data_IF_244040386949
#
_entry.id   IF_244040386949
#
_cell.length_a   1.000
_cell.length_b   1.000
_cell.length_c   1.000
_cell.angle_alpha   90.00
_cell.angle_beta   90.00
_cell.angle_gamma   90.00
#
_symmetry.space_group_name_H-M   'P 1'
#
loop_
_entity.id
_entity.type
_entity.pdbx_description
1 polymer ?
#
# COMPACT_ATOMS: atom_id res chain seq x y z
N UNK A 1 -7.99 86.42 -29.68
CA UNK A 1 -8.60 86.61 -31.12
C UNK A 1 -7.59 85.59 -32.27
N UNK A 2 -8.00 84.67 -33.13
CA UNK A 2 -7.00 83.72 -33.53
C UNK A 2 -6.09 82.77 -32.90
N UNK A 3 -6.24 81.35 -33.06
CA UNK A 3 -6.88 80.22 -34.20
C UNK A 3 -6.19 80.10 -35.55
N UNK A 4 -5.10 79.77 -35.75
CA UNK A 4 -5.45 78.37 -36.41
C UNK A 4 -3.82 77.54 -36.99
N UNK A 5 -4.55 76.19 -36.68
CA UNK A 5 -4.01 75.13 -37.85
C UNK A 5 -2.28 74.35 -37.79
N UNK A 6 -2.03 74.06 -37.01
CA UNK A 6 -1.20 72.65 -38.29
C UNK A 6 -1.01 71.80 -36.44
N UNK A 7 -2.38 70.94 -37.05
CA UNK A 7 -1.97 69.26 -37.01
C UNK A 7 -3.20 68.61 -36.94
N UNK A 8 -3.31 67.89 -38.29
CA UNK A 8 -4.24 66.74 -38.48
C UNK A 8 -3.81 66.09 -39.85
N UNK A 9 -2.80 65.36 -39.95
CA UNK A 9 -2.89 64.04 -41.06
C UNK A 9 -1.46 63.15 -40.30
N UNK A 10 -2.06 62.14 -39.38
CA UNK A 10 -1.08 60.92 -39.39
C UNK A 10 -1.90 60.64 -37.93
N UNK A 11 -3.41 60.54 -38.03
CA UNK A 11 -4.13 59.01 -37.20
C UNK A 11 -4.75 58.16 -37.80
N UNK A 12 -4.90 58.30 -39.21
CA UNK A 12 -5.42 57.83 -40.17
C UNK A 12 -5.36 56.38 -40.69
N UNK A 13 -3.56 56.24 -40.99
CA UNK A 13 -3.35 54.65 -40.93
C UNK A 13 -3.37 53.75 -39.95
N UNK A 14 -3.71 54.16 -38.75
CA UNK A 14 -3.39 53.29 -37.22
C UNK A 14 -4.93 53.21 -37.11
N UNK A 15 -5.89 53.46 -37.29
CA UNK A 15 -7.08 53.27 -37.27
C UNK A 15 -7.86 52.34 -37.74
N UNK A 16 -7.10 52.08 -39.15
CA UNK A 16 -7.47 51.29 -40.54
C UNK A 16 -6.82 50.04 -40.47
N UNK A 17 -5.71 49.99 -39.27
CA UNK A 17 -4.78 48.43 -39.18
C UNK A 17 -6.18 47.50 -38.13
N UNK A 18 -6.78 48.19 -37.26
CA UNK A 18 -7.12 47.37 -35.88
C UNK A 18 -9.03 47.21 -36.62
N UNK A 19 -8.94 47.38 -37.88
CA UNK A 19 -10.26 46.55 -38.54
C UNK A 19 -10.05 45.24 -39.08
N UNK A 20 -8.99 44.96 -39.64
CA UNK A 20 -8.44 44.11 -40.34
C UNK A 20 -6.97 43.53 -39.31
N UNK A 21 -7.51 43.02 -38.35
CA UNK A 21 -7.33 41.73 -37.70
C UNK A 21 -8.07 40.70 -38.06
N UNK A 22 -7.45 39.94 -39.21
CA UNK A 22 -8.41 39.21 -39.92
C UNK A 22 -8.69 38.04 -39.04
N UNK A 23 -9.91 37.23 -39.03
CA UNK A 23 -10.57 36.18 -37.72
C UNK A 23 -9.65 35.29 -38.26
N UNK A 24 -8.37 35.03 -37.58
CA UNK A 24 -7.84 33.93 -37.81
C UNK A 24 -8.75 32.39 -37.26
N UNK A 25 -8.91 32.04 -38.61
CA UNK A 25 -10.31 31.01 -39.14
C UNK A 25 -10.10 29.87 -37.71
N UNK A 26 -11.12 29.84 -37.22
CA UNK A 26 -11.43 29.17 -35.88
C UNK A 26 -10.89 27.51 -36.21
N UNK A 27 -10.81 27.16 -37.21
CA UNK A 27 -9.73 25.70 -37.83
C UNK A 27 -8.54 26.00 -37.01
N UNK A 28 -7.93 26.88 -37.17
CA UNK A 28 -6.61 27.05 -36.20
C UNK A 28 -6.30 26.32 -34.72
N UNK A 29 -7.35 25.61 -34.26
CA UNK A 29 -7.71 25.42 -32.65
C UNK A 29 -7.59 23.67 -32.65
N UNK A 30 -7.93 23.06 -33.96
CA UNK A 30 -8.33 21.97 -33.86
C UNK A 30 -7.46 21.33 -35.39
N UNK A 31 -6.33 21.66 -35.65
CA UNK A 31 -5.87 21.70 -36.86
C UNK A 31 -5.62 19.97 -36.73
N UNK A 32 -6.25 18.93 -35.90
CA UNK A 32 -6.17 17.53 -36.26
C UNK A 32 -7.75 17.02 -36.82
N UNK A 33 -8.67 18.26 -36.92
CA UNK A 33 -9.77 17.85 -37.21
C UNK A 33 -10.18 18.80 -38.80
N UNK A 34 -10.34 17.79 -39.99
CA UNK A 34 -10.60 18.60 -40.88
C UNK A 34 -11.74 19.27 -41.27
N UNK A 35 -11.23 20.49 -41.97
CA UNK A 35 -11.87 21.75 -42.29
C UNK A 35 -13.44 21.56 -42.82
N UNK A 36 -13.50 20.09 -43.23
CA UNK A 36 -14.97 19.71 -43.76
C UNK A 36 -14.99 19.07 -43.42
N UNK A 37 -16.21 18.83 -42.33
CA UNK A 37 -16.58 17.82 -41.31
C UNK A 37 -17.78 16.81 -42.32
N UNK A 38 -17.74 15.91 -41.83
CA UNK A 38 -18.23 14.31 -42.58
C UNK A 38 -18.69 13.48 -41.80
N UNK A 39 -19.24 12.55 -42.16
CA UNK A 39 -19.99 11.20 -41.19
C UNK A 39 -19.35 10.56 -40.95
N UNK A 40 -18.09 10.69 -41.73
CA UNK A 40 -16.72 9.72 -41.38
C UNK A 40 -15.54 10.75 -40.34
N UNK A 41 -15.66 11.98 -40.04
CA UNK A 41 -15.46 12.60 -39.65
C UNK A 41 -14.71 12.12 -37.77
N UNK A 42 -15.58 11.86 -37.16
CA UNK A 42 -16.30 11.30 -36.03
C UNK A 42 -16.17 9.86 -35.66
N UNK A 43 -16.22 9.55 -35.14
CA UNK A 43 -14.80 9.31 -34.28
C UNK A 43 -13.66 9.91 -34.25
N UNK A 44 -12.77 10.93 -33.87
CA UNK A 44 -11.34 11.47 -34.21
C UNK A 44 -10.86 10.14 -33.31
N UNK A 45 -9.78 9.38 -33.49
CA UNK A 45 -9.43 8.42 -32.98
C UNK A 45 -7.52 8.88 -32.50
N UNK A 46 -7.51 9.03 -31.27
CA UNK A 46 -6.03 9.82 -30.54
C UNK A 46 -5.45 8.15 -30.35
N UNK A 47 -4.10 7.40 -30.27
CA UNK A 47 -3.67 6.90 -29.44
C UNK A 47 -2.34 7.52 -28.40
N UNK A 48 -2.75 7.18 -27.33
CA UNK A 48 -1.68 7.90 -26.27
C UNK A 48 -0.74 6.82 -25.21
N UNK A 49 0.47 7.02 -25.42
CA UNK A 49 1.60 6.30 -24.65
C UNK A 49 0.80 5.73 -23.68
N UNK A 50 1.25 4.06 -22.87
CA UNK A 50 0.57 3.79 -21.78
C UNK A 50 1.49 4.50 -20.39
N UNK A 51 2.53 5.53 -20.81
CA UNK A 51 3.23 5.97 -19.96
C UNK A 51 2.05 7.30 -19.33
N UNK A 52 0.98 7.68 -19.73
CA UNK A 52 0.63 8.34 -19.17
C UNK A 52 -1.13 8.03 -19.16
N UNK A 53 -1.22 7.82 -17.75
CA UNK A 53 -2.63 7.47 -17.17
C UNK A 53 -3.48 8.39 -16.83
N UNK A 54 -3.25 10.21 -17.43
CA UNK A 54 -3.97 10.70 -17.30
C UNK A 54 -3.65 11.80 -18.33
N UNK A 55 -4.58 11.93 -19.04
CA UNK A 55 -4.71 13.08 -20.33
C UNK A 55 -5.04 14.65 -20.23
N UNK A 56 -5.10 15.70 -20.46
CA UNK A 56 -5.99 16.93 -20.20
C UNK A 56 -6.47 17.18 -21.60
N UNK A 57 -7.72 17.13 -22.21
CA UNK A 57 -8.66 17.04 -23.36
C UNK A 57 -9.16 18.66 -23.87
N UNK A 58 -8.45 18.47 -25.00
CA UNK A 58 -9.72 20.17 -25.40
C UNK A 58 -10.41 19.64 -26.29
N UNK A 59 -12.01 19.78 -25.66
CA UNK A 59 -13.54 19.94 -25.92
C UNK A 59 -13.57 21.38 -26.88
N UNK A 60 -14.54 21.38 -27.60
CA UNK A 60 -15.29 22.79 -28.05
C UNK A 60 -15.90 23.08 -26.79
N UNK A 61 -16.11 24.66 -26.93
CA UNK A 61 -17.52 25.07 -26.10
C UNK A 61 -18.11 26.02 -26.46
N UNK A 62 -19.58 25.91 -26.49
CA UNK A 62 -20.91 27.19 -27.10
C UNK A 62 -20.22 28.09 -28.03
N UNK A 63 -19.35 28.93 -27.75
CA UNK A 63 -18.64 29.81 -28.43
C UNK A 63 -18.04 29.56 -29.60
N UNK A 64 -17.44 28.35 -30.00
CA UNK A 64 -16.46 27.91 -30.55
C UNK A 64 -17.73 27.47 -32.26
N UNK A 65 -17.04 28.13 -33.19
CA UNK A 65 -16.93 28.00 -34.34
C UNK A 65 -15.80 27.33 -34.99
N UNK A 66 -16.32 26.36 -36.15
CA UNK A 66 -15.27 25.72 -37.12
C UNK A 66 -15.01 26.27 -37.88
N UNK A 67 -15.68 26.33 -38.81
CA UNK A 67 -15.58 26.64 -40.49
C UNK A 67 -16.23 28.26 -40.87
N UNK A 68 -17.07 28.68 -40.23
CA UNK A 68 -18.85 29.70 -40.45
C UNK A 68 -18.62 30.08 -39.01
N UNK A 69 -18.76 31.75 -39.08
CA UNK A 69 -19.31 32.26 -37.96
C UNK A 69 -20.87 32.00 -37.17
N UNK A 70 -21.29 31.00 -38.14
CA UNK A 70 -23.01 30.85 -38.19
C UNK A 70 -22.83 29.41 -37.31
N UNK A 71 -21.81 28.72 -37.36
CA UNK A 71 -21.76 27.25 -36.77
C UNK A 71 -22.26 27.44 -35.27
N UNK A 72 -22.45 26.33 -34.70
CA UNK A 72 -22.85 26.27 -33.72
C UNK A 72 -22.29 25.12 -33.02
N UNK A 73 -22.00 25.26 -31.68
CA UNK A 73 -21.70 24.42 -31.12
C UNK A 73 -22.45 23.89 -29.71
N UNK A 74 -22.83 22.75 -29.19
CA UNK A 74 -24.01 22.17 -28.18
C UNK A 74 -23.14 21.48 -27.07
N UNK A 75 -22.25 22.24 -25.98
CA UNK A 75 -21.93 21.48 -25.34
C UNK A 75 -22.56 20.64 -24.70
N UNK A 76 -21.99 19.06 -24.10
CA UNK A 76 -22.70 18.15 -23.94
C UNK A 76 -22.87 18.18 -22.38
N UNK A 77 -23.87 17.35 -21.59
CA UNK A 77 -24.88 17.87 -20.11
C UNK A 77 -23.64 17.59 -19.54
N UNK A 78 -23.06 16.35 -19.57
CA UNK A 78 -21.94 15.74 -18.32
C UNK A 78 -20.60 17.06 -18.57
N UNK A 79 -20.25 17.18 -19.31
CA UNK A 79 -19.06 17.93 -19.84
C UNK A 79 -19.34 19.52 -18.95
N UNK A 80 -20.63 19.82 -19.38
CA UNK A 80 -21.00 21.66 -18.64
C UNK A 80 -21.27 21.19 -17.45
N UNK A 81 -21.65 20.36 -16.23
CA UNK A 81 -21.87 19.78 -14.76
C UNK A 81 -20.24 19.76 -14.83
N UNK A 82 -19.20 19.23 -15.20
CA UNK A 82 -17.78 19.45 -14.81
C UNK A 82 -17.17 20.68 -14.73
N UNK A 83 -17.34 21.81 -15.65
CA UNK A 83 -16.83 22.56 -15.81
C UNK A 83 -17.58 23.99 -14.78
N UNK A 84 -18.65 23.90 -14.13
CA UNK A 84 -19.45 24.67 -12.96
C UNK A 84 -18.32 24.55 -12.04
N UNK A 85 -17.68 23.93 -11.96
CA UNK A 85 -16.40 23.54 -11.13
C UNK A 85 -15.13 23.93 -11.32
N UNK A 86 -14.83 24.24 -12.75
CA UNK A 86 -13.25 24.38 -13.64
C UNK A 86 -13.54 25.98 -14.23
N UNK A 87 -13.46 26.87 -13.47
CA UNK A 87 -13.75 28.02 -14.71
C UNK A 87 -12.04 28.27 -15.74
N UNK A 88 -11.77 28.20 -16.77
CA UNK A 88 -10.91 27.93 -18.02
C UNK A 88 -11.36 29.54 -18.47
N UNK A 89 -10.20 30.16 -18.78
CA UNK A 89 -9.95 31.57 -18.43
C UNK A 89 -10.16 32.10 -20.16
N UNK A 90 -11.07 31.18 -21.66
CA UNK A 90 -11.07 32.18 -22.31
C UNK A 90 -12.20 31.56 -23.55
N UNK A 91 -13.16 31.08 -22.49
CA UNK A 91 -14.58 30.93 -23.12
C UNK A 91 -14.70 29.79 -24.39
N UNK A 92 -13.97 29.63 -25.26
CA UNK A 92 -14.08 29.43 -26.67
C UNK A 92 -13.55 27.75 -26.37
N UNK A 93 -12.96 26.90 -25.25
CA UNK A 93 -12.71 25.94 -24.83
C UNK A 93 -12.97 25.73 -23.80
N UNK A 94 -13.07 23.73 -23.49
CA UNK A 94 -12.97 23.28 -22.42
C UNK A 94 -12.12 22.25 -22.02
N UNK A 95 -11.60 22.32 -21.48
CA UNK A 95 -10.57 21.19 -20.87
C UNK A 95 -10.79 20.63 -19.88
N UNK A 96 -10.29 19.14 -19.81
CA UNK A 96 -10.78 18.11 -18.94
C UNK A 96 -10.01 17.02 -19.16
N UNK A 97 -9.61 16.51 -17.60
CA UNK A 97 -9.10 15.45 -17.15
C UNK A 97 -9.38 14.57 -17.62
N UNK A 98 -8.70 13.40 -18.62
CA UNK A 98 -9.00 11.79 -18.66
C UNK A 98 -8.51 11.51 -18.37
N UNK A 99 -9.07 10.34 -17.35
CA UNK A 99 -8.01 9.33 -16.65
C UNK A 99 -8.28 7.75 -17.58
N UNK A 100 -7.44 7.33 -17.78
CA UNK A 100 -7.54 5.46 -18.32
C UNK A 100 -8.26 4.57 -17.76
N UNK A 101 -9.42 4.35 -18.56
CA UNK A 101 -9.52 3.20 -18.19
C UNK A 101 -9.42 1.55 -18.24
N UNK A 102 -9.56 0.86 -17.34
CA UNK A 102 -9.15 -0.66 -17.26
C UNK A 102 -9.04 -1.17 -18.79
N UNK A 103 -10.00 -0.82 -19.28
CA UNK A 103 -10.59 -1.56 -21.08
C UNK A 103 -8.89 -0.66 -21.54
N UNK A 104 -8.30 0.65 -21.50
CA UNK A 104 -7.49 0.45 -22.23
C UNK A 104 -7.79 1.54 -23.13
N UNK A 105 -9.25 1.67 -23.24
CA UNK A 105 -9.65 2.97 -24.37
C UNK A 105 -10.86 3.64 -23.76
N UNK A 106 -11.15 4.96 -24.38
CA UNK A 106 -12.41 5.64 -23.74
C UNK A 106 -12.85 6.46 -24.72
N UNK A 107 -14.31 6.32 -25.05
CA UNK A 107 -14.91 7.25 -26.01
C UNK A 107 -15.30 8.57 -24.89
N UNK A 108 -14.88 9.51 -25.34
CA UNK A 108 -15.85 10.48 -25.29
C UNK A 108 -16.28 11.56 -26.10
N UNK A 109 -17.77 11.92 -25.46
CA UNK A 109 -18.32 12.78 -26.39
C UNK A 109 -18.29 14.43 -26.12
N UNK A 110 -17.50 15.37 -26.64
CA UNK A 110 -17.41 16.89 -26.08
C UNK A 110 -19.17 17.57 -26.32
N UNK A 111 -19.47 17.15 -27.40
CA UNK A 111 -21.11 17.56 -27.88
C UNK A 111 -21.49 17.56 -29.04
N UNK A 112 -22.57 18.78 -29.83
CA UNK A 112 -22.66 18.64 -31.71
C UNK A 112 -21.94 19.64 -31.73
N UNK A 113 -21.72 19.65 -33.06
CA UNK A 113 -21.18 20.72 -33.99
C UNK A 113 -22.62 20.63 -35.09
N UNK A 114 -22.97 22.06 -35.00
CA UNK A 114 -24.02 22.33 -36.67
C UNK A 114 -23.59 23.18 -37.38
N UNK A 115 -23.67 22.50 -38.29
CA UNK A 115 -23.01 23.16 -39.84
C UNK A 115 -24.00 23.88 -40.66
N UNK A 116 -24.55 24.92 -40.77
CA UNK A 116 -25.68 25.75 -41.69
C UNK A 116 -25.26 24.65 -43.21
N UNK A 117 -26.29 24.25 -43.96
CA UNK A 117 -26.11 24.04 -45.19
C UNK A 117 -26.64 24.99 -46.10
N UNK A 118 -27.72 25.71 -45.48
CA UNK A 118 -28.73 26.68 -46.33
C UNK A 118 -29.53 27.53 -44.94
N UNK A 119 -29.99 28.02 -45.36
CA UNK A 119 -30.78 29.33 -44.03
C UNK A 119 -31.45 28.31 -43.25
N UNK A 120 -32.32 27.34 -43.62
CA UNK A 120 -33.71 26.80 -42.65
C UNK A 120 -32.81 26.03 -42.56
N UNK A 121 -31.85 24.93 -42.94
CA UNK A 121 -31.32 23.64 -42.74
C UNK A 121 -30.14 23.74 -42.10
N UNK A 122 -29.66 23.09 -41.06
CA UNK A 122 -28.24 22.44 -40.48
C UNK A 122 -28.17 21.03 -40.52
N UNK A 123 -27.29 20.44 -40.93
CA UNK A 123 -26.63 19.16 -40.12
C UNK A 123 -26.10 19.15 -38.84
N UNK A 124 -25.74 18.35 -38.37
CA UNK A 124 -24.88 18.31 -36.78
C UNK A 124 -24.19 16.68 -37.02
N UNK A 125 -23.16 17.04 -36.23
CA UNK A 125 -21.96 16.02 -36.34
C UNK A 125 -22.42 15.91 -34.51
N UNK A 126 -21.75 14.78 -34.11
CA UNK A 126 -21.28 14.53 -32.70
C UNK A 126 -19.59 14.32 -32.82
N UNK A 127 -19.58 15.54 -31.57
CA UNK A 127 -17.82 15.98 -31.59
C UNK A 127 -17.61 14.66 -30.75
N UNK A 128 -16.95 13.90 -31.07
CA UNK A 128 -16.29 12.68 -30.30
C UNK A 128 -15.26 12.17 -30.64
N UNK A 129 -14.22 11.95 -29.58
CA UNK A 129 -12.62 11.45 -29.59
C UNK A 129 -12.73 9.83 -28.89
N UNK A 130 -12.18 8.91 -29.74
CA UNK A 130 -11.95 7.67 -29.20
C UNK A 130 -10.46 7.92 -28.46
N UNK A 131 -10.15 7.46 -27.52
CA UNK A 131 -8.83 7.86 -26.87
C UNK A 131 -8.21 6.31 -26.96
N UNK A 132 -6.98 5.36 -27.31
CA UNK A 132 -6.75 4.48 -27.15
C UNK A 132 -5.31 4.99 -26.22
N UNK A 133 -5.06 3.70 -25.08
CA UNK A 133 -3.90 3.87 -24.68
C UNK A 133 -2.76 1.70 -25.12
N UNK A 134 -1.76 2.86 -25.75
CA UNK A 134 -0.95 1.45 -25.92
C UNK A 134 -0.52 0.47 -25.37
N UNK A 135 -0.25 -0.53 -25.49
CA UNK A 135 0.05 -1.63 -24.55
C UNK A 135 1.33 -1.75 -24.54
N UNK A 136 2.21 -0.79 -25.03
CA UNK A 136 3.86 -0.80 -25.05
C UNK A 136 3.99 -0.97 -23.13
N UNK A 137 4.97 -1.39 -22.83
CA UNK A 137 5.44 -2.15 -21.72
C UNK A 137 6.21 -1.01 -20.42
N UNK A 138 6.71 0.49 -20.98
CA UNK A 138 7.24 1.52 -20.43
C UNK A 138 6.45 2.47 -19.64
N UNK A 139 7.09 2.13 -18.14
CA UNK A 139 6.69 3.28 -17.55
C UNK A 139 6.83 4.61 -17.78
N UNK A 140 6.40 5.91 -17.74
CA UNK A 140 6.87 6.74 -18.01
C UNK A 140 8.09 7.35 -16.95
N UNK A 141 9.03 7.72 -17.48
CA UNK A 141 10.47 8.25 -17.35
C UNK A 141 10.21 9.67 -16.29
N UNK A 142 9.01 10.33 -16.84
CA UNK A 142 8.38 11.53 -15.54
C UNK A 142 7.56 11.65 -14.40
N UNK A 143 7.67 9.88 -14.09
CA UNK A 143 7.11 9.22 -12.50
C UNK A 143 8.13 9.52 -11.54
N UNK A 144 8.04 10.73 -10.61
CA UNK A 144 9.03 11.00 -9.41
C UNK A 144 8.27 10.18 -8.15
N UNK A 145 9.12 9.81 -7.59
CA UNK A 145 8.39 9.67 -5.87
C UNK A 145 8.94 10.62 -5.40
N UNK A 146 7.88 11.36 -4.21
CA UNK A 146 8.19 12.51 -3.84
C UNK A 146 7.41 12.37 -2.15
N UNK A 147 7.94 12.65 -1.01
CA UNK A 147 7.83 12.58 0.65
C UNK A 147 6.75 13.50 0.38
N UNK A 148 5.15 13.24 0.32
CA UNK A 148 4.31 14.46 0.43
C UNK A 148 3.74 14.50 1.85
N UNK A 149 3.35 14.72 2.82
CA UNK A 149 2.73 15.05 4.51
C UNK A 149 1.64 16.13 4.08
N UNK A 150 1.57 17.08 3.90
CA UNK A 150 0.74 18.04 4.20
C UNK A 150 0.19 18.83 2.92
N UNK A 151 1.21 19.01 2.39
CA UNK A 151 1.34 20.12 0.58
C UNK A 151 2.04 19.45 -0.22
N UNK A 152 1.95 19.99 -1.27
CA UNK A 152 2.15 19.34 -2.34
C UNK A 152 3.47 20.92 -3.07
N UNK A 153 4.54 20.61 -3.69
CA UNK A 153 4.84 21.39 -4.46
C UNK A 153 3.77 22.34 -6.05
N UNK A 154 3.89 23.36 -5.25
CA UNK A 154 3.16 24.12 -6.48
C UNK A 154 3.22 24.38 -8.02
N UNK A 155 4.65 23.86 -8.21
CA UNK A 155 5.19 24.01 -9.05
C UNK A 155 6.01 23.24 -9.76
N UNK A 156 6.62 22.82 -10.49
CA UNK A 156 7.29 21.53 -10.99
C UNK A 156 8.07 22.17 -12.14
N UNK A 157 9.54 21.38 -12.66
CA UNK A 157 10.58 22.55 -12.96
C UNK A 157 10.30 21.98 -14.71
N UNK A 158 10.04 20.74 -14.64
CA UNK A 158 9.32 20.32 -16.30
C UNK A 158 7.97 20.91 -16.71
N UNK A 159 7.62 21.43 -16.08
CA UNK A 159 6.09 22.26 -16.18
C UNK A 159 6.39 23.57 -16.49
N UNK A 160 6.17 24.30 -15.39
CA UNK A 160 6.99 25.47 -15.19
C UNK A 160 6.94 26.59 -13.70
N UNK A 161 7.70 26.96 -13.62
CA UNK A 161 7.87 27.72 -12.69
C UNK A 161 7.18 28.91 -11.63
N UNK A 162 6.31 29.18 -12.56
CA UNK A 162 5.45 30.02 -11.90
C UNK A 162 3.64 29.11 -11.63
N UNK A 163 3.33 28.59 -10.19
CA UNK A 163 2.27 28.14 -9.84
C UNK A 163 1.04 28.90 -10.59
N UNK A 164 0.56 29.89 -10.98
CA UNK A 164 -0.57 29.83 -11.38
C UNK A 164 -0.68 29.60 -13.05
N UNK A 165 0.31 29.30 -13.50
CA UNK A 165 0.43 28.35 -14.57
C UNK A 165 0.56 26.82 -14.80
N UNK A 166 -0.14 26.44 -13.53
CA UNK A 166 0.05 24.86 -13.35
C UNK A 166 -1.19 24.35 -12.61
N UNK A 167 -1.86 23.44 -13.32
CA UNK A 167 -2.97 22.55 -13.09
C UNK A 167 -2.42 21.63 -12.42
N UNK A 168 -2.89 21.17 -11.39
CA UNK A 168 -2.65 19.85 -10.43
C UNK A 168 -3.90 18.84 -10.69
N UNK A 169 -4.12 17.97 -10.66
CA UNK A 169 -5.03 16.39 -10.69
C UNK A 169 -4.67 15.29 -10.05
N UNK A 170 -5.43 15.05 -9.41
CA UNK A 170 -5.41 13.46 -8.39
C UNK A 170 -6.76 12.77 -8.76
N UNK A 171 -6.64 11.65 -8.23
CA UNK A 171 -7.58 10.54 -8.07
C UNK A 171 -8.21 10.87 -6.34
N UNK A 172 -9.34 10.94 -5.78
CA UNK A 172 -9.79 10.27 -4.94
C UNK A 172 -9.58 8.93 -4.41
N UNK A 173 -10.04 8.56 -2.91
CA UNK A 173 -9.61 6.84 -2.59
C UNK A 173 -11.00 6.40 -3.11
N UNK A 174 -12.13 6.78 -4.01
CA UNK A 174 -13.02 6.38 -4.80
C UNK A 174 -12.34 6.22 -6.49
N UNK A 175 -12.15 6.98 -7.06
CA UNK A 175 -11.32 6.88 -8.38
C UNK A 175 -11.81 8.21 -8.72
N UNK A 176 -12.52 9.14 -8.37
CA UNK A 176 -13.14 10.09 -9.04
C UNK A 176 -12.17 11.33 -9.27
N UNK A 177 -11.44 11.95 -10.36
CA UNK A 177 -10.82 12.81 -10.33
C UNK A 177 -10.97 14.17 -9.85
N UNK A 178 -9.92 15.06 -9.20
CA UNK A 178 -9.98 15.47 -8.61
C UNK A 178 -9.29 16.70 -9.06
N UNK A 179 -9.75 18.05 -8.91
CA UNK A 179 -8.39 19.64 -9.04
C UNK A 179 -7.88 19.54 -7.74
N UNK A 180 -6.24 19.82 -7.96
CA UNK A 180 -5.96 19.95 -6.52
C UNK A 180 -5.71 21.85 -6.17
N UNK A 181 -6.17 22.39 -4.93
CA UNK A 181 -5.50 23.71 -4.63
C UNK A 181 -4.38 23.35 -3.84
N UNK A 182 -2.80 23.19 -4.54
CA UNK A 182 -1.65 23.03 -3.86
C UNK A 182 -1.65 23.89 -2.49
N UNK A 183 -2.24 25.17 -1.96
CA UNK A 183 -1.82 26.38 -1.50
C UNK A 183 -2.59 25.59 0.08
N UNK A 184 -3.95 24.77 -0.15
CA UNK A 184 -4.81 23.96 0.96
C UNK A 184 -4.04 22.87 1.36
N UNK A 185 -4.51 22.38 2.50
CA UNK A 185 -3.91 20.87 3.04
C UNK A 185 -4.85 20.24 2.56
N UNK A 186 -3.82 18.61 2.05
CA UNK A 186 -4.02 17.74 1.53
C UNK A 186 -4.85 16.38 2.46
N UNK A 187 -5.35 15.86 2.04
CA UNK A 187 -5.55 14.61 2.59
C UNK A 187 -4.79 13.67 1.36
N UNK A 188 -3.66 12.93 1.60
CA UNK A 188 -3.37 11.93 1.29
C UNK A 188 -3.34 10.47 1.27
N UNK A 189 -3.12 9.57 0.27
CA UNK A 189 -3.40 8.18 0.78
C UNK A 189 -1.61 7.63 -0.18
N UNK A 190 -1.80 6.14 0.55
CA UNK A 190 -0.30 5.58 -0.13
C UNK A 190 -0.31 5.02 -1.28
N UNK A 191 0.72 5.60 -2.28
CA UNK A 191 0.87 6.10 -3.74
C UNK A 191 0.13 6.29 -4.38
N UNK A 192 -0.50 7.70 -4.10
CA UNK A 192 -1.73 8.39 -4.59
C UNK A 192 -0.81 9.28 -5.73
N UNK A 193 -1.18 9.28 -6.37
CA UNK A 193 -0.80 9.99 -8.19
C UNK A 193 -0.93 11.69 -8.39
N UNK A 194 0.37 12.31 -8.60
CA UNK A 194 -0.58 13.59 -8.99
C UNK A 194 0.13 14.56 -9.86
N UNK A 195 -1.02 14.47 -10.93
CA UNK A 195 -0.36 14.81 -12.12
C UNK A 195 -0.32 16.65 -12.40
N UNK A 196 0.72 16.90 -13.17
CA UNK A 196 0.68 17.89 -13.30
C UNK A 196 0.93 18.87 -15.06
N UNK A 197 -0.26 19.87 -15.07
CA UNK A 197 -0.03 20.60 -16.71
C UNK A 197 0.27 21.40 -16.75
N UNK A 198 0.72 22.04 -17.68
CA UNK A 198 0.71 23.38 -17.70
C UNK A 198 -0.28 24.04 -18.26
N UNK A 199 -0.76 25.40 -17.60
CA UNK A 199 -2.12 26.25 -18.04
C UNK A 199 -1.97 25.80 -19.76
N UNK A 200 -3.31 25.47 -20.75
CA UNK A 200 -3.11 26.07 -21.60
C UNK A 200 -3.06 27.26 -22.53
N UNK A 201 -2.26 27.70 -23.31
CA UNK A 201 -2.64 28.88 -24.12
C UNK A 201 -3.94 29.44 -24.33
N UNK A 202 -3.93 30.57 -25.10
CA UNK A 202 -5.26 30.80 -26.04
C UNK A 202 -5.64 29.98 -27.07
N UNK A 203 -4.25 29.85 -27.89
CA UNK A 203 -4.05 29.75 -29.28
C UNK A 203 -3.41 28.36 -28.92
N UNK A 204 -3.66 27.56 -28.53
CA UNK A 204 -3.11 26.09 -28.08
C UNK A 204 -4.26 25.37 -29.25
N UNK A 205 -3.32 24.66 -29.99
CA UNK A 205 -3.36 23.73 -31.07
C UNK A 205 -3.38 22.27 -30.49
N UNK A 206 -2.97 22.16 -29.16
CA UNK A 206 -2.61 20.39 -29.09
C UNK A 206 -4.53 20.19 -28.15
N UNK A 207 -5.11 18.98 -28.76
CA UNK A 207 -6.04 18.86 -28.76
C UNK A 207 -6.30 17.48 -26.84
N UNK A 208 -4.86 16.90 -27.13
CA UNK A 208 -4.45 16.08 -26.07
C UNK A 208 -3.65 16.44 -25.55
N UNK A 209 -3.43 16.73 -24.35
CA UNK A 209 -2.04 17.07 -23.41
C UNK A 209 -1.56 16.15 -22.74
N UNK A 210 -0.33 15.89 -22.57
CA UNK A 210 0.21 15.17 -21.45
C UNK A 210 0.63 15.07 -20.50
N UNK A 211 0.53 15.30 -19.25
CA UNK A 211 1.42 15.71 -18.16
C UNK A 211 2.81 16.06 -18.08
N UNK A 212 3.06 17.27 -17.86
CA UNK A 212 4.42 17.67 -17.35
C UNK A 212 5.45 16.69 -16.70
N UNK A 213 4.77 16.20 -15.67
CA UNK A 213 5.22 15.68 -15.04
C UNK A 213 4.17 14.25 -13.65
N UNK A 214 4.56 13.91 -12.82
CA UNK A 214 3.68 12.95 -12.59
C UNK A 214 4.29 12.49 -11.22
N UNK A 215 3.37 13.17 -9.80
CA UNK A 215 4.03 12.86 -8.92
C UNK A 215 3.60 11.78 -8.27
N UNK A 216 4.44 11.05 -7.59
CA UNK A 216 4.03 9.67 -6.59
C UNK A 216 3.90 9.84 -5.79
N UNK A 217 3.35 10.27 -4.56
CA UNK A 217 3.22 10.31 -3.03
C UNK A 217 3.61 8.90 -2.39
N UNK A 218 4.59 9.82 -1.25
CA UNK A 218 4.33 8.47 -0.11
C UNK A 218 4.84 9.51 0.99
N UNK A 219 4.75 9.06 1.86
CA UNK A 219 5.06 9.42 3.44
C UNK A 219 5.69 8.67 4.15
N UNK A 220 6.58 9.05 5.69
CA UNK A 220 7.37 8.45 6.76
C UNK A 220 6.50 6.92 6.70
N UNK A 221 8.01 6.22 6.78
CA UNK A 221 7.30 4.91 7.35
C UNK A 221 6.21 4.62 8.48
N UNK A 222 5.19 4.31 8.98
CA UNK A 222 4.45 3.64 10.30
C UNK A 222 4.48 3.05 11.29
N UNK A 223 4.40 2.90 12.28
CA UNK A 223 4.32 1.90 13.27
C UNK A 223 3.65 1.11 12.78
N UNK A 224 3.91 -0.47 13.37
CA UNK A 224 3.04 -1.63 13.29
C UNK A 224 2.82 -1.43 14.66
N UNK A 225 1.27 -1.36 15.09
CA UNK A 225 0.71 -1.45 16.39
C UNK A 225 -0.67 -2.27 16.33
N UNK A 226 -0.81 -3.17 17.41
CA UNK A 226 -2.35 -3.92 17.65
C UNK A 226 -2.73 -2.78 18.28
N UNK A 227 -4.09 -2.94 17.49
CA UNK A 227 -5.42 -1.92 18.14
C UNK A 227 -6.14 -2.22 19.59
N UNK A 228 -6.03 -3.44 19.48
CA UNK A 228 -6.62 -3.98 20.89
C UNK A 228 -5.90 -4.21 22.28
N UNK A 229 -5.00 -3.57 21.88
CA UNK A 229 -3.31 -4.12 22.82
C UNK A 229 -2.64 -2.52 23.43
N UNK A 230 -3.27 -1.67 23.15
CA UNK A 230 -2.72 -0.07 23.47
C UNK A 230 -2.19 0.22 24.62
N UNK A 231 -2.09 -0.64 25.80
CA UNK A 231 -1.76 -0.71 27.00
C UNK A 231 -1.26 -1.89 28.09
N UNK A 232 -0.75 -2.85 27.16
CA UNK A 232 -0.42 -4.04 27.95
C UNK A 232 1.13 -4.82 26.98
N UNK A 233 1.61 -4.26 26.17
CA UNK A 233 2.92 -4.17 25.49
C UNK A 233 3.69 -3.46 26.40
N UNK A 234 4.81 -4.04 26.70
CA UNK A 234 5.91 -3.57 27.35
C UNK A 234 6.63 -2.83 26.66
N UNK A 235 6.47 -1.08 27.78
CA UNK A 235 7.02 -0.34 26.70
C UNK A 235 8.23 -0.05 25.95
N UNK A 236 9.21 -0.95 26.66
CA UNK A 236 10.39 -1.44 26.18
C UNK A 236 10.48 -2.77 25.30
N UNK A 237 10.48 -2.97 24.33
CA UNK A 237 10.79 -4.70 23.84
C UNK A 237 12.30 -4.87 24.49
N UNK A 238 11.71 -6.11 25.06
CA UNK A 238 12.97 -7.21 25.74
C UNK A 238 13.81 -7.30 24.33
N UNK A 239 14.91 -7.47 24.52
CA UNK A 239 15.81 -7.78 22.84
C UNK A 239 14.99 -7.84 21.04
N UNK A 240 13.96 -6.52 21.32
CA UNK A 240 13.22 -6.17 19.94
C UNK A 240 11.61 -7.36 19.92
N UNK A 241 11.45 -8.02 21.25
CA UNK A 241 10.45 -8.31 21.25
C UNK A 241 9.56 -7.71 22.04
N UNK A 242 8.25 -7.35 21.77
CA UNK A 242 7.30 -7.04 22.80
C UNK A 242 6.08 -8.32 22.94
N UNK A 243 6.06 -8.03 24.61
CA UNK A 243 5.55 -8.32 25.05
C UNK A 243 3.92 -8.60 25.34
N UNK A 244 2.99 -9.56 24.97
CA UNK A 244 1.63 -9.06 24.88
C UNK A 244 0.50 -9.94 25.62
N UNK A 245 0.66 -9.08 26.53
CA UNK A 245 -0.87 -9.85 27.66
C UNK A 245 -2.08 -10.16 27.18
N UNK A 246 -2.62 -11.41 26.87
CA UNK A 246 -4.00 -12.35 26.43
C UNK A 246 -4.90 -12.62 27.76
N UNK A 247 -5.97 -12.24 27.84
CA UNK A 247 -7.24 -12.97 28.59
C UNK A 247 -7.67 -13.90 27.63
N UNK A 248 -7.27 -14.48 28.05
CA UNK A 248 -7.82 -16.19 27.33
C UNK A 248 -6.55 -16.77 26.40
N UNK A 249 -7.18 -18.14 25.50
CA UNK A 249 -6.31 -19.13 25.23
C UNK A 249 -6.02 -18.71 23.95
N UNK A 250 -6.88 -18.05 22.60
CA UNK A 250 -6.84 -17.34 21.93
C UNK A 250 -7.62 -16.29 20.96
N UNK A 251 -7.35 -15.67 20.17
CA UNK A 251 -8.35 -14.62 19.87
C UNK A 251 -7.78 -13.95 18.37
N UNK A 252 -8.52 -13.13 17.47
CA UNK A 252 -8.11 -11.90 16.78
C UNK A 252 -7.77 -11.19 17.23
N UNK A 253 -6.58 -10.51 16.70
CA UNK A 253 -5.42 -9.38 16.77
C UNK A 253 -5.67 -8.70 15.48
N UNK A 254 -6.21 -7.50 15.80
CA UNK A 254 -6.23 -6.31 14.74
C UNK A 254 -5.00 -5.40 15.04
N UNK A 255 -4.48 -5.21 13.51
CA UNK A 255 -3.61 -4.66 13.57
C UNK A 255 -3.72 -3.13 12.76
N UNK A 256 -2.74 -1.83 12.92
CA UNK A 256 -2.85 -0.81 12.20
C UNK A 256 -1.37 -0.03 11.59
N UNK A 257 -1.47 0.45 11.07
CA UNK A 257 -0.58 1.24 10.31
C UNK A 257 -0.27 2.40 10.80
N UNK A 258 0.09 2.98 11.78
CA UNK A 258 0.13 4.58 12.02
C UNK A 258 1.02 5.42 12.13
N UNK A 259 0.95 6.29 11.15
CA UNK A 259 1.89 7.66 11.23
C UNK A 259 1.78 8.68 11.83
N UNK A 260 2.55 9.03 12.88
CA UNK A 260 2.11 10.02 13.85
C UNK A 260 0.26 9.91 14.22
N UNK A 261 0.28 8.73 15.12
CA UNK A 261 -1.21 8.48 15.37
C UNK A 261 -2.16 8.36 14.05
N UNK A 262 -2.26 8.57 13.10
CA UNK A 262 -3.22 8.96 11.75
C UNK A 262 -2.94 7.07 11.17
N UNK A 263 -4.36 6.61 11.20
CA UNK A 263 -4.56 5.86 10.64
C UNK A 263 -4.74 5.21 9.73
N UNK A 264 -5.33 6.12 8.62
CA UNK A 264 -6.32 6.55 7.35
C UNK A 264 -5.31 6.62 6.68
N UNK A 265 -4.10 6.93 5.98
CA UNK A 265 -3.25 6.94 4.99
C UNK A 265 -2.55 5.94 4.76
N UNK A 266 -1.96 4.44 5.51
CA UNK A 266 -1.62 3.03 5.28
C UNK A 266 -3.43 2.23 5.32
N UNK A 267 -4.37 3.23 5.42
CA UNK A 267 -5.51 2.14 5.42
C UNK A 267 -5.48 0.97 4.61
N UNK A 268 -5.80 -0.45 4.57
CA UNK A 268 -6.39 -1.51 4.19
C UNK A 268 -4.64 -1.95 3.12
N UNK A 269 -3.54 -1.44 3.76
CA UNK A 269 -1.97 -1.58 2.79
C UNK A 269 -1.85 -2.98 3.37
N UNK A 270 -0.86 -3.81 2.94
CA UNK A 270 -0.47 -5.23 3.10
C UNK A 270 1.00 -5.15 4.24
N UNK A 271 0.52 -5.87 5.14
CA UNK A 271 1.37 -6.50 6.15
C UNK A 271 1.64 -8.02 5.97
N UNK A 272 2.84 -8.24 5.59
CA UNK A 272 3.78 -9.37 5.92
C UNK A 272 3.63 -10.32 7.37
N UNK A 273 2.36 -11.09 7.54
CA UNK A 273 2.71 -11.82 8.93
C UNK A 273 3.61 -13.20 8.71
N UNK A 274 4.29 -13.51 9.78
CA UNK A 274 5.07 -14.46 9.94
C UNK A 274 4.88 -15.64 11.36
N UNK A 275 4.78 -16.70 11.77
CA UNK A 275 5.36 -17.20 12.88
C UNK A 275 6.87 -17.42 12.88
N UNK A 276 6.91 -17.32 14.37
CA UNK A 276 8.69 -17.37 14.35
C UNK A 276 8.70 -18.50 15.55
N UNK A 277 10.08 -18.92 15.34
CA UNK A 277 10.79 -19.43 16.93
C UNK A 277 11.67 -19.27 17.16
N UNK A 278 11.41 -18.89 18.82
CA UNK A 278 12.60 -18.53 19.66
C UNK A 278 13.61 -19.46 20.08
N UNK A 279 15.00 -19.02 19.37
CA UNK A 279 16.08 -19.79 19.56
C UNK A 279 17.08 -19.07 20.90
N UNK A 280 18.25 -20.05 21.05
CA UNK A 280 19.18 -19.19 22.07
C UNK A 280 20.08 -18.17 20.71
N UNK A 281 20.03 -17.99 19.41
CA UNK A 281 20.75 -17.12 18.98
C UNK A 281 19.68 -16.46 18.23
N UNK A 282 18.59 -16.31 18.35
CA UNK A 282 17.40 -14.89 17.97
C UNK A 282 16.42 -16.22 17.72
N UNK A 283 15.77 -15.26 16.64
CA UNK A 283 14.74 -15.49 15.94
C UNK A 283 14.49 -16.48 14.49
N UNK A 284 13.70 -17.16 14.40
CA UNK A 284 13.61 -18.16 13.22
C UNK A 284 12.00 -17.65 12.74
N UNK A 285 12.16 -17.75 11.64
CA UNK A 285 10.78 -18.05 10.94
C UNK A 285 10.35 -19.44 10.89
N UNK A 286 8.94 -19.82 11.43
CA UNK A 286 8.41 -20.77 10.80
C UNK A 286 8.00 -21.11 9.17
N UNK A 287 8.83 -22.43 8.58
CA UNK A 287 8.23 -22.41 7.31
C UNK A 287 6.48 -22.34 7.32
N UNK A 288 6.53 -21.88 6.13
CA UNK A 288 4.98 -21.82 5.65
C UNK A 288 4.22 -21.28 6.33
N UNK A 289 4.43 -20.61 7.35
CA UNK A 289 3.58 -19.64 7.94
C UNK A 289 3.48 -17.98 7.58
N UNK A 290 4.28 -17.81 6.75
CA UNK A 290 3.70 -16.68 6.28
C UNK A 290 3.15 -16.45 5.04
N UNK A 291 2.54 -15.21 5.33
CA UNK A 291 0.97 -14.55 4.38
C UNK A 291 0.71 -13.74 4.55
N UNK A 292 -0.04 -12.70 3.86
CA UNK A 292 -0.27 -11.23 3.43
C UNK A 292 -1.50 -11.05 4.57
N UNK A 293 -1.60 -10.06 5.18
CA UNK A 293 -2.48 -9.56 5.82
C UNK A 293 -2.90 -8.15 5.53
N UNK A 294 -4.31 -7.87 5.99
CA UNK A 294 -4.40 -6.27 6.04
C UNK A 294 -4.93 -5.40 7.32
N UNK A 295 -5.92 -6.50 7.89
CA UNK A 295 -6.60 -5.66 9.10
C UNK A 295 -6.37 -6.49 10.68
N UNK A 296 -6.36 -7.94 10.74
CA UNK A 296 -6.22 -8.69 11.49
C UNK A 296 -5.56 -10.21 11.24
N UNK A 297 -5.22 -10.74 12.33
CA UNK A 297 -4.44 -12.43 12.37
C UNK A 297 -5.07 -12.94 13.83
N UNK A 298 -4.87 -14.49 13.73
CA UNK A 298 -5.88 -15.00 14.42
C UNK A 298 -4.47 -15.23 15.45
N UNK A 299 -3.65 -15.45 16.46
CA UNK A 299 -2.70 -15.36 17.49
C UNK A 299 -3.30 -16.33 18.76
N UNK A 300 -2.51 -17.11 19.31
CA UNK A 300 -3.25 -18.15 20.52
C UNK A 300 -2.07 -17.73 21.59
N UNK A 301 -2.44 -17.85 22.88
CA UNK A 301 -1.15 -17.90 23.70
C UNK A 301 0.07 -18.88 23.80
N UNK A 302 1.31 -18.14 23.36
CA UNK A 302 2.60 -18.23 23.44
C UNK A 302 2.92 -18.63 21.78
N UNK A 303 1.93 -18.06 21.07
CA UNK A 303 2.44 -17.63 19.94
C UNK A 303 3.34 -16.81 19.87
N UNK A 304 4.76 -16.99 18.98
CA UNK A 304 5.74 -15.30 18.92
C UNK A 304 5.15 -15.12 17.06
N UNK A 305 4.96 -13.82 16.64
CA UNK A 305 4.75 -13.35 15.31
C UNK A 305 6.03 -12.29 15.27
N UNK A 306 5.81 -12.47 14.05
CA UNK A 306 6.73 -11.14 13.48
C UNK A 306 5.58 -10.19 12.34
N UNK A 307 5.21 -9.17 12.19
CA UNK A 307 4.49 -7.95 11.38
C UNK A 307 5.86 -7.84 10.69
N UNK A 308 5.28 -7.67 9.04
CA UNK A 308 6.81 -6.64 8.20
C UNK A 308 5.85 -6.02 7.33
N UNK A 309 6.13 -4.42 7.48
CA UNK A 309 5.33 -3.67 6.17
C UNK A 309 6.51 -3.23 5.15
N UNK A 310 6.20 -2.82 3.53
CA UNK A 310 7.09 -2.80 3.13
C UNK A 310 7.13 -1.21 2.71
N UNK A 311 7.82 -0.91 3.46
CA UNK A 311 7.46 1.45 3.68
C UNK A 311 8.15 1.18 2.46
N UNK A 312 7.42 2.44 1.50
CA UNK A 312 7.86 3.43 0.33
C UNK A 312 8.75 4.42 0.58
N UNK A 313 10.15 4.56 0.64
CA UNK A 313 11.03 5.64 0.70
C UNK A 313 12.13 5.91 -0.32
N UNK A 314 11.14 6.92 -1.17
CA UNK A 314 11.52 7.55 -2.86
C UNK A 314 11.70 6.32 -3.52
N UNK A 315 12.55 6.10 -4.47
CA UNK A 315 12.45 4.91 -5.42
C UNK A 315 13.05 3.80 -4.51
N UNK A 316 13.42 3.44 -3.45
CA UNK A 316 13.32 2.53 -2.84
C UNK A 316 12.70 1.98 -1.63
N UNK A 317 12.92 0.39 -1.32
CA UNK A 317 11.20 0.02 -0.57
C UNK A 317 12.65 -0.25 0.89
N UNK A 318 11.99 0.21 2.09
CA UNK A 318 12.63 -0.51 3.67
C UNK A 318 11.56 -0.98 3.77
N UNK A 319 11.86 -2.56 4.48
CA UNK A 319 10.88 -3.23 5.74
C UNK A 319 11.58 -3.02 7.00
N UNK A 320 9.95 -2.08 7.55
CA UNK A 320 9.98 -2.04 8.92
C UNK A 320 9.24 -3.54 9.20
N UNK A 321 9.45 -4.03 10.69
CA UNK A 321 9.04 -5.49 11.37
C UNK A 321 9.31 -5.30 12.94
N UNK A 322 8.21 -5.51 13.34
CA UNK A 322 7.94 -5.56 14.88
C UNK A 322 7.50 -7.19 15.16
N UNK A 323 7.77 -7.72 15.90
CA UNK A 323 8.04 -9.15 16.99
C UNK A 323 7.02 -8.90 17.68
N UNK A 324 6.13 -9.77 18.06
CA UNK A 324 5.23 -9.95 19.55
C UNK A 324 5.15 -11.36 20.03
N UNK A 325 5.20 -11.35 21.53
CA UNK A 325 5.04 -12.77 21.97
C UNK A 325 4.04 -12.43 22.65
N UNK A 326 2.94 -13.23 22.63
CA UNK A 326 1.93 -13.61 23.29
C UNK A 326 1.72 -14.57 24.42
N UNK A 327 1.40 -13.68 25.75
CA UNK A 327 1.69 -14.50 26.92
C UNK A 327 0.12 -14.85 27.68
N UNK A 328 -0.13 -15.59 28.28
CA UNK A 328 -1.35 -15.71 29.20
C UNK A 328 -1.11 -14.25 30.31
N UNK A 329 -2.12 -14.14 31.22
CA UNK A 329 -2.18 -12.89 31.81
C UNK A 329 -1.71 -13.76 33.50
N UNK A 330 -1.97 -15.23 33.35
CA UNK A 330 -1.56 -15.69 34.52
C UNK A 330 -0.68 -16.21 34.86
N UNK A 331 0.33 -16.37 36.08
CA UNK A 331 1.41 -17.01 36.13
C UNK A 331 1.42 -18.48 36.43
N UNK A 332 0.31 -19.31 36.29
CA UNK A 332 -0.15 -20.51 36.57
C UNK A 332 0.21 -21.42 34.98
N UNK A 333 0.09 -20.55 34.23
CA UNK A 333 0.47 -21.18 32.99
C UNK A 333 2.11 -21.22 32.97
N UNK A 334 3.49 -21.13 33.61
CA UNK A 334 4.48 -21.17 33.84
C UNK A 334 5.06 -22.34 33.99
N UNK A 335 3.85 -23.37 34.55
CA UNK A 335 4.60 -24.63 35.13
C UNK A 335 3.36 -25.67 34.41
N UNK A 336 3.79 -26.52 33.70
CA UNK A 336 3.27 -27.76 33.48
C UNK A 336 3.36 -29.39 34.07
N UNK A 337 2.74 -29.69 34.23
CA UNK A 337 2.78 -30.63 35.08
C UNK A 337 2.64 -32.29 33.87
N UNK A 338 3.44 -33.47 33.66
CA UNK A 338 2.56 -34.00 32.67
C UNK A 338 3.14 -35.84 33.32
N UNK A 339 2.49 -36.88 33.13
CA UNK A 339 2.85 -38.15 33.30
C UNK A 339 2.79 -38.82 32.16
N UNK A 340 4.50 -39.46 31.82
CA UNK A 340 4.70 -40.04 30.97
C UNK A 340 4.78 -41.56 31.25
N UNK A 341 4.09 -43.01 31.02
CA UNK A 341 4.46 -44.60 31.00
C UNK A 341 5.04 -44.52 29.86
N UNK A 342 6.24 -45.21 30.39
CA UNK A 342 7.19 -46.01 29.15
C UNK A 342 7.61 -47.88 29.83
N UNK A 343 7.38 -48.38 28.84
CA UNK A 343 7.98 -49.64 29.33
C UNK A 343 10.00 -50.00 29.36
N UNK A 344 10.40 -50.09 30.04
CA UNK A 344 11.94 -50.23 30.65
C UNK A 344 12.66 -51.09 28.96
N UNK A 345 12.13 -51.83 28.72
CA UNK A 345 12.88 -52.27 27.77
C UNK A 345 12.89 -51.30 25.90
N UNK A 346 11.79 -50.31 25.94
CA UNK A 346 11.47 -49.65 24.77
C UNK A 346 12.92 -48.62 24.61
N UNK A 347 13.78 -48.21 24.19
CA UNK A 347 14.92 -47.44 23.78
C UNK A 347 14.83 -46.40 23.32
N UNK A 348 13.55 -46.10 23.06
CA UNK A 348 12.59 -44.51 22.29
C UNK A 348 12.21 -44.07 23.16
N UNK A 349 11.46 -44.52 24.20
CA UNK A 349 11.15 -43.61 25.54
C UNK A 349 11.82 -43.69 26.99
N UNK A 350 13.16 -43.06 26.87
CA UNK A 350 14.05 -42.80 28.12
C UNK A 350 13.42 -41.34 28.76
N UNK A 351 13.68 -40.89 29.79
CA UNK A 351 13.66 -39.94 30.54
C UNK A 351 14.16 -38.74 29.98
N UNK A 352 13.62 -37.70 29.60
CA UNK A 352 14.26 -36.82 28.70
C UNK A 352 14.03 -35.90 28.55
N UNK A 353 14.69 -34.05 27.83
CA UNK A 353 14.29 -32.74 27.85
C UNK A 353 14.26 -32.63 26.62
N UNK A 354 13.45 -32.43 25.79
CA UNK A 354 13.86 -31.61 24.72
C UNK A 354 14.19 -30.44 24.11
N UNK A 355 15.10 -30.52 23.39
CA UNK A 355 16.16 -29.03 23.19
C UNK A 355 15.42 -27.81 22.62
N UNK A 356 14.08 -28.43 21.83
CA UNK A 356 13.29 -27.64 20.73
C UNK A 356 11.70 -27.68 20.67
N UNK A 357 11.36 -28.42 21.94
CA UNK A 357 10.10 -28.38 22.20
C UNK A 357 9.06 -27.25 22.18
N UNK A 358 9.69 -26.46 22.14
CA UNK A 358 8.91 -25.43 21.86
C UNK A 358 9.14 -24.39 20.94
N UNK A 359 8.05 -23.64 20.26
CA UNK A 359 8.22 -22.71 19.14
C UNK A 359 8.69 -21.63 20.24
N UNK A 360 8.22 -21.32 21.26
CA UNK A 360 8.78 -19.75 22.19
C UNK A 360 9.78 -20.19 22.97
N UNK A 361 10.46 -21.15 23.17
CA UNK A 361 11.75 -21.01 24.33
C UNK A 361 12.22 -22.34 23.64
N UNK A 362 13.53 -21.79 24.51
CA UNK A 362 14.91 -23.25 24.31
C UNK A 362 15.15 -23.65 25.67
N UNK A 363 16.04 -24.53 25.60
CA UNK A 363 16.31 -25.74 27.28
C UNK A 363 17.07 -25.07 27.63
N UNK A 364 16.72 -23.85 28.74
CA UNK A 364 18.00 -23.21 29.63
C UNK A 364 18.91 -24.22 30.31
N UNK A 365 18.09 -25.55 31.26
CA UNK A 365 18.64 -26.20 32.15
C UNK A 365 17.45 -27.21 32.37
N UNK A 366 18.14 -28.57 33.30
CA UNK A 366 17.19 -29.64 33.56
C UNK A 366 17.29 -29.58 35.59
N UNK A 367 16.57 -29.87 35.85
CA UNK A 367 16.03 -29.79 37.37
C UNK A 367 16.14 -31.90 37.20
N UNK A 368 16.51 -32.66 37.81
CA UNK A 368 16.49 -34.14 38.53
C UNK A 368 17.17 -34.07 39.98
N UNK A 369 16.61 -34.87 40.81
CA UNK A 369 16.55 -35.06 42.11
C UNK A 369 16.94 -33.59 43.17
N UNK A 370 16.24 -32.40 42.73
CA UNK A 370 16.52 -31.29 43.03
C UNK A 370 18.07 -30.57 42.77
N UNK A 371 18.59 -31.14 41.70
CA UNK A 371 19.77 -30.54 41.79
C UNK A 371 19.28 -29.85 40.23
N UNK A 372 19.80 -28.94 39.74
CA UNK A 372 19.90 -28.47 38.38
C UNK A 372 20.97 -28.47 37.35
N UNK A 373 21.01 -28.83 36.32
CA UNK A 373 21.97 -29.05 35.41
C UNK A 373 22.18 -28.11 34.14
N UNK A 374 23.03 -27.15 33.66
CA UNK A 374 23.01 -26.33 32.57
C UNK A 374 22.96 -26.61 31.71
N UNK A 375 22.27 -26.65 30.66
CA UNK A 375 22.28 -27.04 29.01
C UNK A 375 23.99 -27.10 28.37
N UNK A 376 24.37 -25.80 28.59
CA UNK A 376 25.77 -25.98 28.10
C UNK A 376 26.83 -26.73 28.69
N UNK A 377 26.89 -26.95 29.87
CA UNK A 377 27.36 -28.30 30.64
C UNK A 377 27.35 -29.25 30.23
N UNK A 378 26.16 -29.51 29.93
CA UNK A 378 25.75 -30.67 29.22
C UNK A 378 25.73 -31.51 27.36
N UNK A 379 25.79 -29.42 26.96
CA UNK A 379 26.15 -29.73 25.49
C UNK A 379 27.92 -29.87 25.25
N UNK A 380 28.56 -29.45 25.67
CA UNK A 380 29.61 -28.90 25.82
C UNK A 380 30.80 -30.17 26.04
N UNK A 381 30.56 -31.13 26.84
CA UNK A 381 31.30 -32.00 27.49
C UNK A 381 30.38 -33.71 26.82
N UNK A 382 31.82 -33.94 25.96
CA UNK A 382 31.53 -35.35 25.21
C UNK A 382 31.00 -36.06 26.44
N UNK A 383 31.27 -36.11 27.70
CA UNK A 383 31.39 -36.98 28.61
C UNK A 383 31.19 -36.28 30.17
N UNK A 384 30.72 -34.87 30.35
CA UNK A 384 30.62 -34.81 31.64
C UNK A 384 29.24 -34.47 32.70
N UNK A 385 29.03 -35.20 32.79
CA UNK A 385 28.39 -35.38 34.51
C UNK A 385 27.63 -37.23 34.60
N UNK A 386 28.24 -38.04 33.62
CA UNK A 386 27.86 -39.49 33.65
C UNK A 386 26.25 -39.39 33.37
N UNK A 387 24.96 -38.81 34.42
CA UNK A 387 23.94 -39.09 34.24
C UNK A 387 23.29 -38.57 32.77
N UNK A 388 23.34 -37.81 31.95
CA UNK A 388 23.00 -37.65 30.96
C UNK A 388 23.99 -37.67 29.75
N UNK A 389 22.81 -38.24 28.72
CA UNK A 389 23.29 -38.02 27.20
C UNK A 389 22.57 -36.78 26.32
N UNK A 390 23.48 -36.48 25.44
CA UNK A 390 22.58 -35.61 24.17
C UNK A 390 22.71 -36.30 22.81
N UNK A 391 21.29 -36.21 22.38
CA UNK A 391 21.07 -36.36 21.26
C UNK A 391 20.86 -35.75 20.14
N UNK A 392 21.15 -34.55 20.29
CA UNK A 392 20.89 -33.34 19.07
C UNK A 392 19.70 -32.52 19.95
N UNK A 393 18.53 -32.94 19.50
CA UNK A 393 17.28 -32.58 19.85
C UNK A 393 16.66 -32.89 21.31
N UNK A 394 17.08 -34.19 22.02
CA UNK A 394 16.89 -34.51 22.88
C UNK A 394 17.99 -34.46 23.63
N UNK A 395 17.48 -34.41 25.41
CA UNK A 395 18.99 -34.78 26.21
C UNK A 395 18.11 -36.03 27.25
N UNK A 396 18.53 -37.21 27.35
CA UNK A 396 18.88 -38.53 27.68
C UNK A 396 18.84 -38.31 29.44
N UNK A 397 18.42 -38.94 29.99
CA UNK A 397 19.01 -39.42 31.64
C UNK A 397 19.21 -40.98 30.86
N UNK A 398 20.49 -41.17 31.55
CA UNK A 398 21.43 -42.37 31.20
C UNK A 398 21.12 -43.80 31.25
N UNK A 399 20.73 -43.47 33.17
CA UNK A 399 20.41 -44.83 33.56
C UNK A 399 18.88 -43.71 34.53
N UNK A 400 17.91 -44.92 34.50
CA UNK A 400 16.54 -44.59 35.74
C UNK A 400 16.16 -45.94 36.31
N UNK A 401 17.14 -46.34 37.33
CA UNK A 401 16.79 -47.48 38.43
C UNK A 401 15.47 -47.74 38.83
N UNK A 402 14.99 -46.39 39.45
CA UNK A 402 13.80 -45.21 39.73
C UNK A 402 12.41 -46.28 39.14
N UNK A 403 11.49 -46.55 39.46
CA UNK A 403 9.85 -47.10 38.81
C UNK A 403 9.62 -45.52 38.33
N UNK A 404 9.92 -44.29 39.39
CA UNK A 404 9.33 -43.25 39.12
C UNK A 404 10.41 -42.45 39.32
N UNK A 405 10.52 -41.54 37.83
CA UNK A 405 11.69 -40.44 37.44
C UNK A 405 11.03 -39.64 37.22
N UNK A 406 11.60 -38.34 37.83
CA UNK A 406 10.72 -36.38 37.52
C UNK A 406 11.88 -35.85 37.06
N UNK A 407 11.77 -35.40 35.86
CA UNK A 407 12.90 -34.18 35.12
C UNK A 407 11.99 -32.76 34.93
N UNK A 408 12.60 -31.80 35.31
CA UNK A 408 12.12 -30.44 35.47
C UNK A 408 12.86 -29.77 34.27
N UNK A 409 12.31 -29.64 32.96
CA UNK A 409 12.77 -29.03 31.56
C UNK A 409 12.57 -27.77 32.14
N UNK A 410 13.63 -26.67 32.28
CA UNK A 410 13.56 -25.69 32.33
C UNK A 410 13.65 -24.80 31.11
N UNK A 411 12.99 -23.90 30.41
CA UNK A 411 13.00 -23.46 29.08
C UNK A 411 12.85 -21.84 29.07
N UNK A 412 13.91 -20.67 28.68
CA UNK A 412 13.89 -19.48 28.23
C UNK A 412 13.42 -18.99 27.43
N UNK A 413 12.15 -18.37 27.44
CA UNK A 413 11.12 -17.46 26.51
C UNK A 413 11.35 -16.43 26.32
N UNK A 414 11.14 -15.44 25.94
CA UNK A 414 10.98 -13.72 25.40
C UNK A 414 10.60 -13.57 26.55
N UNK A 415 9.54 -13.40 27.23
CA UNK A 415 9.32 -12.57 28.41
C UNK A 415 10.07 -13.01 30.07
N UNK A 416 10.14 -14.44 30.31
CA UNK A 416 10.31 -15.27 31.24
C UNK A 416 10.90 -16.71 30.83
N UNK A 417 10.92 -17.46 31.96
CA UNK A 417 10.91 -18.69 32.20
C UNK A 417 9.79 -19.46 32.36
N UNK A 418 9.70 -20.68 31.39
CA UNK A 418 8.66 -21.56 31.34
C UNK A 418 9.14 -23.07 31.87
N UNK A 419 8.70 -23.75 32.64
CA UNK A 419 9.49 -25.37 33.82
C UNK A 419 8.45 -26.00 33.39
N UNK A 420 8.37 -27.22 32.25
CA UNK A 420 8.01 -28.49 32.15
C UNK A 420 8.38 -29.95 32.81
N UNK A 421 7.46 -30.10 34.13
CA UNK A 421 7.73 -31.03 34.93
C UNK A 421 7.08 -32.39 34.01
N UNK A 422 8.00 -32.99 33.84
CA UNK A 422 7.72 -34.42 33.59
C UNK A 422 7.79 -35.97 34.84
N UNK A 423 7.21 -36.32 35.13
CA UNK A 423 7.00 -37.41 35.61
C UNK A 423 6.74 -38.83 34.68
N UNK A 424 8.17 -39.58 34.63
CA UNK A 424 8.10 -40.92 33.66
C UNK A 424 8.10 -41.86 34.60
N UNK A 425 6.69 -42.85 34.42
CA UNK A 425 6.98 -44.11 35.18
C UNK A 425 6.87 -45.44 34.61
N UNK A 426 7.92 -46.25 35.28
CA UNK A 426 7.97 -47.83 34.22
C UNK A 426 6.72 -48.44 34.35
N UNK A 427 5.98 -48.74 33.32
CA UNK A 427 5.62 -50.15 32.69
C UNK A 427 5.85 -51.72 33.19
N UNK A 428 5.67 -52.26 34.28
CA UNK A 428 6.09 -53.87 34.28
C UNK A 428 5.43 -54.26 32.92
N UNK A 429 6.12 -55.27 31.93
CA UNK A 429 5.11 -56.09 30.80
C UNK A 429 5.19 -57.30 31.43
N UNK A 430 3.33 -56.93 31.89
CA UNK A 430 2.54 -57.96 32.29
C UNK A 430 1.30 -57.38 33.12
N UNK A 431 0.58 -56.76 32.37
CA UNK A 431 -0.78 -56.77 32.43
C UNK A 431 -1.41 -56.63 31.15
N UNK A 432 -1.90 -56.97 30.41
CA UNK A 432 -3.16 -57.14 29.74
C UNK A 432 -4.50 -56.48 29.79
N UNK A 433 -4.04 -55.36 29.83
CA UNK A 433 -5.48 -54.14 30.10
C UNK A 433 -5.39 -53.02 28.89
N UNK A 434 -6.61 -53.42 28.13
CA UNK A 434 -7.20 -52.67 26.94
C UNK A 434 -7.78 -51.39 27.15
N UNK A 435 -7.11 -50.59 27.72
CA UNK A 435 -7.70 -48.93 27.94
C UNK A 435 -6.01 -47.97 27.77
N UNK A 436 -5.74 -47.72 26.46
CA UNK A 436 -4.90 -46.81 26.70
C UNK A 436 -4.77 -46.12 25.21
N UNK A 437 -5.82 -45.95 24.39
CA UNK A 437 -6.39 -45.02 23.77
C UNK A 437 -6.80 -43.79 23.85
N UNK A 438 -6.03 -42.69 24.10
CA UNK A 438 -6.07 -41.19 23.85
C UNK A 438 -5.04 -40.37 24.61
N UNK A 439 -4.14 -39.67 24.05
CA UNK A 439 -3.80 -38.47 24.18
C UNK A 439 -2.43 -38.08 23.92
N UNK A 440 -2.23 -38.14 22.56
CA UNK A 440 -1.15 -36.94 21.82
C UNK A 440 -2.13 -36.07 21.58
N UNK A 441 -2.08 -35.04 22.25
CA UNK A 441 -2.98 -34.15 22.03
C UNK A 441 -1.38 -33.17 21.09
N UNK A 442 -1.28 -33.14 19.96
CA UNK A 442 -0.69 -32.74 19.34
C UNK A 442 -0.66 -30.78 19.65
N UNK A 443 -0.02 -30.15 19.63
CA UNK A 443 0.40 -28.49 19.71
C UNK A 443 -0.77 -27.91 18.59
#
# INVERSE_FOLDING_TARGET
MFIFLYISVSILPLLLSSINQEEAGYEDFFPSIPKSINDDTFPFVYTSDKAYDMLYVKCPNSTYHHTNKNDKFTVDKVIQNIQKGIELAYGLFNWLPLLRNPSGSINIICGRIYIPLDTNYSKYYQWEYNVNWDNSSSFPTIMEQKLVKHRLPMTHDKCANNSDSVLIYTNDKRGNIIRVNPMKVISTYVNQKFYYFSFPEKNDTEVFKKPCAILKSYNHCPKIILKDHVYNSSEYPYNGIHIVKVFGKQGFTNIGLSLEGDLDYYHGEKVTFSKMKYRRNGTEVIENSTKNITSSFFAKVFDLVQLTYKCPQGNRYVNISETYFFVPNSLSYRVKEQIVFYFKNNTFMHPNCSVNMLNFGYLESIVYKKEAYDFEDIANTHETNGKFMNSRNLIFLKDTAERNTTLGCIYRTPDRIFILTTTYVIQDSGINDDHSKNSISSF
#
